data_IF_757014817500
#
_entry.id   IF_757014817500
#
_cell.length_a   1.000
_cell.length_b   1.000
_cell.length_c   1.000
_cell.angle_alpha   90.00
_cell.angle_beta   90.00
_cell.angle_gamma   90.00
#
_symmetry.space_group_name_H-M   'P 1'
#
loop_
_entity.id
_entity.type
_entity.pdbx_description
1 polymer ?
#
# COMPACT_ATOMS: atom_id res chain seq x y z
N UNK A 1 32.41 -9.47 12.59
CA UNK A 1 31.20 -9.70 11.46
C UNK A 1 30.39 -8.34 11.26
N UNK A 2 30.45 -7.86 10.05
CA UNK A 2 29.81 -6.47 10.04
C UNK A 2 28.54 -6.74 9.43
N UNK A 3 27.28 -6.38 10.32
CA UNK A 3 25.89 -6.42 9.45
C UNK A 3 25.96 -5.24 8.70
N UNK A 4 26.01 -5.33 7.40
CA UNK A 4 26.03 -3.58 6.57
C UNK A 4 24.63 -3.73 6.70
N UNK A 5 23.90 -2.51 6.68
CA UNK A 5 22.35 -1.69 6.46
C UNK A 5 22.23 -2.33 5.16
N UNK A 6 22.45 -3.29 4.52
CA UNK A 6 21.32 -4.07 3.47
C UNK A 6 20.48 -4.39 3.10
N UNK A 7 19.57 -3.86 4.39
CA UNK A 7 18.20 -4.90 3.97
C UNK A 7 16.68 -4.25 4.00
N UNK A 8 16.81 -2.73 4.80
CA UNK A 8 15.76 -1.66 4.82
C UNK A 8 15.11 -1.50 3.10
N UNK A 9 16.08 -0.96 2.47
CA UNK A 9 15.94 -0.06 1.41
C UNK A 9 15.70 -1.23 -0.04
N UNK A 10 16.64 -2.06 -0.08
CA UNK A 10 16.21 -3.55 -0.58
C UNK A 10 15.39 -4.04 -0.99
N UNK A 11 14.39 -4.42 0.15
CA UNK A 11 12.76 -5.38 0.65
C UNK A 11 11.89 -4.15 0.17
N UNK A 12 11.68 -3.39 0.15
CA UNK A 12 10.86 -1.79 0.36
C UNK A 12 10.91 -1.79 -1.63
N UNK A 13 11.92 -1.94 -1.96
CA UNK A 13 12.04 -1.92 -3.38
C UNK A 13 11.92 -3.42 -4.11
N UNK A 14 11.74 -4.75 -3.38
CA UNK A 14 11.00 -5.63 -3.58
C UNK A 14 9.84 -6.15 -3.53
N UNK A 15 8.94 -4.59 -2.75
CA UNK A 15 7.95 -4.67 -2.54
C UNK A 15 7.24 -3.84 -4.25
N UNK A 16 6.55 -3.83 -4.58
CA UNK A 16 5.73 -3.14 -5.59
C UNK A 16 4.90 -2.11 -5.16
N UNK A 17 3.95 -2.64 -3.90
CA UNK A 17 2.96 -2.16 -3.14
C UNK A 17 2.69 -2.56 -1.43
N UNK A 18 2.47 -2.10 -0.85
CA UNK A 18 1.17 -2.95 0.30
C UNK A 18 0.30 -1.77 0.10
N UNK A 19 -1.30 -2.59 0.03
CA UNK A 19 -2.52 -2.73 0.28
C UNK A 19 -3.19 -2.90 1.36
N UNK A 20 -3.81 -1.99 2.09
CA UNK A 20 -4.59 -2.59 3.20
C UNK A 20 -6.47 -1.78 3.06
N UNK A 21 -7.22 -2.42 4.01
CA UNK A 21 -8.37 -2.14 3.58
C UNK A 21 -9.26 -1.72 4.86
N UNK A 22 -9.76 -0.42 4.79
CA UNK A 22 -10.58 0.07 5.97
C UNK A 22 -12.00 -0.56 6.31
N UNK A 23 -12.59 -0.12 7.42
CA UNK A 23 -13.70 -0.23 7.32
C UNK A 23 -14.73 0.23 6.69
N UNK A 24 -14.59 0.95 5.68
CA UNK A 24 -15.33 1.91 4.74
C UNK A 24 -15.30 1.80 3.36
N UNK A 25 -14.32 -0.03 3.62
CA UNK A 25 -13.95 -0.67 2.16
C UNK A 25 -13.35 0.15 1.48
N UNK A 26 -12.71 1.42 1.82
CA UNK A 26 -11.40 1.97 0.96
C UNK A 26 -9.65 0.99 1.28
N UNK A 27 -9.28 0.82 -0.62
CA UNK A 27 -8.21 -0.04 -0.27
C UNK A 27 -6.77 1.17 -0.05
N UNK A 28 -6.14 0.77 0.33
CA UNK A 28 -5.24 1.65 0.67
C UNK A 28 -3.69 1.50 -0.07
N UNK A 29 -3.37 1.62 -0.74
CA UNK A 29 -2.28 1.24 -1.59
C UNK A 29 -0.85 1.94 -1.69
N UNK A 30 -0.25 1.74 -1.04
CA UNK A 30 1.00 2.08 -0.69
C UNK A 30 2.28 1.75 -1.79
N UNK A 31 3.30 3.07 -2.35
CA UNK A 31 4.18 2.95 -3.89
C UNK A 31 5.38 3.24 -2.81
N UNK A 32 6.06 2.53 -2.54
CA UNK A 32 7.64 2.74 -1.79
C UNK A 32 8.53 3.47 -2.27
N UNK A 33 8.08 3.19 -4.36
CA UNK A 33 9.35 3.52 -4.81
C UNK A 33 8.88 5.53 -4.87
N UNK A 34 7.51 5.41 -4.86
CA UNK A 34 7.16 7.05 -5.25
C UNK A 34 6.51 7.67 -3.69
N UNK A 35 6.64 7.13 -2.81
CA UNK A 35 6.47 7.43 -1.63
C UNK A 35 4.99 7.71 -1.38
N UNK A 36 4.02 7.13 -2.19
CA UNK A 36 2.29 7.53 -2.35
C UNK A 36 1.55 6.62 -1.35
N UNK A 37 0.72 6.69 -1.17
CA UNK A 37 -0.76 6.10 -0.82
C UNK A 37 -1.74 6.86 -1.78
N UNK A 38 -2.23 5.50 -2.74
CA UNK A 38 -3.32 5.74 -3.51
C UNK A 38 -4.55 5.12 -2.94
N UNK A 39 -5.56 6.11 -2.36
CA UNK A 39 -6.77 4.85 -2.23
C UNK A 39 -8.15 5.05 -3.37
N UNK A 40 -8.36 3.55 -2.95
CA UNK A 40 -9.78 3.49 -3.98
C UNK A 40 -11.26 3.34 -3.03
N UNK A 41 -12.08 3.02 -3.38
CA UNK A 41 -13.29 2.87 -3.09
C UNK A 41 -13.40 1.43 -4.18
N UNK A 42 -13.65 0.25 -3.25
CA UNK A 42 -13.42 -0.77 -3.70
C UNK A 42 -14.54 -1.48 -3.29
N UNK A 43 -15.56 -1.09 -2.62
CA UNK A 43 -17.02 -1.50 -2.09
C UNK A 43 -16.66 -2.79 -0.95
N UNK A 44 -18.14 -3.38 -0.41
CA UNK A 44 -18.23 -4.52 0.73
C UNK A 44 -17.66 -6.06 -0.24
N UNK A 45 -17.62 -6.60 -1.28
CA UNK A 45 -17.41 -7.65 -1.40
C UNK A 45 -15.78 -7.69 -2.25
N UNK A 46 -15.09 -6.74 -2.19
CA UNK A 46 -14.22 -6.46 -2.20
C UNK A 46 -12.78 -7.10 -1.57
N UNK A 47 -12.01 -8.78 -1.84
CA UNK A 47 -11.37 -9.20 -1.12
C UNK A 47 -9.86 -9.05 -1.31
N UNK A 48 -8.54 -9.12 -0.79
CA UNK A 48 -7.54 -8.53 -1.04
C UNK A 48 -6.90 -9.47 -1.80
N UNK A 49 -6.34 -8.92 -2.97
CA UNK A 49 -6.05 -9.64 -4.08
C UNK A 49 -6.80 -9.41 -5.30
N UNK A 50 -7.72 -9.22 -5.52
CA UNK A 50 -8.39 -8.58 -6.30
C UNK A 50 -8.02 -7.64 -7.62
N UNK A 51 -8.39 -7.49 -8.70
CA UNK A 51 -8.04 -6.25 -9.27
C UNK A 51 -8.43 -5.26 -8.61
N UNK A 52 -7.78 -3.80 -8.98
CA UNK A 52 -8.22 -2.49 -8.28
C UNK A 52 -7.98 -2.15 -9.97
N UNK A 53 -9.44 -1.38 -10.09
CA UNK A 53 -9.05 -0.29 -11.67
C UNK A 53 -8.69 0.96 -10.99
N UNK A 54 -7.60 1.55 -11.68
CA UNK A 54 -6.45 2.66 -11.59
C UNK A 54 -7.76 3.74 -11.37
N UNK A 55 -8.89 3.75 -12.40
CA UNK A 55 -9.83 4.53 -12.85
C UNK A 55 -10.56 4.72 -11.51
N UNK A 56 -10.62 3.95 -10.58
CA UNK A 56 -11.56 4.29 -9.12
C UNK A 56 -10.44 4.74 -8.20
N UNK A 57 -9.11 5.77 -8.37
CA UNK A 57 -8.21 6.69 -7.34
C UNK A 57 -9.15 7.50 -7.29
N UNK A 58 -9.57 7.57 -5.92
CA UNK A 58 -10.09 8.48 -5.23
C UNK A 58 -9.46 9.86 -5.10
N UNK A 59 -8.13 9.59 -4.65
CA UNK A 59 -7.11 10.63 -4.25
C UNK A 59 -5.82 9.57 -4.33
N UNK A 60 -4.62 10.53 -3.96
CA UNK A 60 -3.41 10.22 -3.95
C UNK A 60 -2.25 11.19 -3.00
N UNK A 61 -1.74 10.82 -2.14
CA UNK A 61 -1.68 11.48 -0.66
C UNK A 61 0.20 11.21 -0.87
N UNK A 62 0.75 11.91 -0.78
CA UNK A 62 2.33 11.97 -0.33
C UNK A 62 2.74 11.82 0.91
N UNK A 63 3.74 10.90 1.59
CA UNK A 63 3.65 10.57 2.82
C UNK A 63 4.71 11.57 3.05
N UNK A 64 5.68 12.03 2.21
CA UNK A 64 6.60 13.33 2.46
C UNK A 64 7.59 12.96 3.44
N UNK A 65 7.92 11.85 3.56
CA UNK A 65 8.88 11.10 4.28
C UNK A 65 8.58 10.40 5.67
N UNK A 66 7.04 10.99 5.80
CA UNK A 66 6.85 10.06 7.39
C UNK A 66 7.05 8.65 6.76
N UNK A 67 6.77 7.54 7.89
CA UNK A 67 6.74 6.29 7.90
C UNK A 67 5.86 5.35 7.31
N UNK A 68 5.04 4.79 6.31
CA UNK A 68 3.91 3.78 6.50
C UNK A 68 2.79 3.94 7.80
N UNK A 69 3.43 3.71 9.03
CA UNK A 69 2.78 3.17 9.97
C UNK A 69 2.14 4.32 10.54
N UNK A 70 2.53 5.35 10.33
CA UNK A 70 2.09 7.08 10.68
C UNK A 70 0.31 6.80 9.59
N UNK A 71 0.65 6.37 8.47
CA UNK A 71 -0.55 6.49 7.51
C UNK A 71 -1.78 5.44 8.32
N UNK A 72 -0.61 4.34 8.76
CA UNK A 72 -1.70 3.18 8.95
C UNK A 72 -2.94 3.57 10.39
N UNK A 73 -1.77 4.14 11.50
CA UNK A 73 -2.77 4.95 12.54
C UNK A 73 -3.49 6.23 12.17
N UNK A 74 -3.69 6.67 11.44
CA UNK A 74 -4.41 7.93 10.60
C UNK A 74 -5.47 6.92 10.10
N UNK A 75 -5.42 6.07 9.64
CA UNK A 75 -6.76 5.22 8.84
C UNK A 75 -7.32 4.49 9.71
N UNK A 76 -6.64 3.84 10.89
CA UNK A 76 -7.24 3.19 11.95
C UNK A 76 -8.16 4.41 12.98
N UNK A 77 -7.44 5.26 13.29
CA UNK A 77 -7.94 6.12 14.17
C UNK A 77 -9.39 6.99 13.54
N UNK A 78 -9.20 7.72 12.33
CA UNK A 78 -10.47 8.37 11.95
C UNK A 78 -11.11 7.79 10.64
N UNK A 79 -10.14 6.56 10.04
CA UNK A 79 -11.30 5.56 8.93
C UNK A 79 -12.00 4.36 9.60
N UNK A 80 -11.25 3.67 10.74
CA UNK A 80 -11.59 2.52 11.40
C UNK A 80 -10.69 1.60 11.03
N UNK A 81 -10.96 0.10 11.55
CA UNK A 81 -9.96 -0.53 11.15
C UNK A 81 -8.89 -0.63 10.29
N UNK A 82 -7.78 -1.34 10.33
CA UNK A 82 -7.09 -1.58 9.39
C UNK A 82 -6.71 -2.97 9.21
N UNK A 83 -7.58 -3.87 8.50
CA UNK A 83 -7.93 -5.49 8.97
C UNK A 83 -6.45 -5.87 7.86
N UNK A 84 -6.27 -5.31 7.31
CA UNK A 84 -5.30 -7.13 6.61
C UNK A 84 -4.39 -5.95 5.60
N UNK A 85 -3.07 -6.78 5.53
CA UNK A 85 -1.74 -5.89 4.86
C UNK A 85 -1.22 -7.13 4.27
N UNK A 86 -1.63 -6.58 2.87
CA UNK A 86 -0.34 -7.52 1.75
C UNK A 86 0.61 -7.05 0.96
N UNK A 87 1.72 -7.69 0.98
CA UNK A 87 2.97 -7.11 0.14
C UNK A 87 3.03 -8.00 -0.99
N UNK A 88 2.95 -7.20 -2.53
CA UNK A 88 2.79 -7.63 -3.92
C UNK A 88 4.43 -6.98 -4.22
N UNK A 89 5.01 -7.71 -4.93
CA UNK A 89 5.68 -7.42 -5.85
C UNK A 89 5.29 -6.47 -6.94
N UNK A 90 6.06 -5.79 -7.96
CA UNK A 90 5.24 -5.05 -8.80
C UNK A 90 5.17 -5.64 -10.15
N UNK A 91 4.12 -5.47 -10.96
CA UNK A 91 4.04 -6.53 -11.78
C UNK A 91 5.29 -6.12 -12.88
N UNK A 92 6.16 -7.01 -13.17
CA UNK A 92 7.41 -6.92 -14.10
C UNK A 92 6.93 -7.12 -15.29
N UNK A 93 6.22 -6.43 -15.89
CA UNK A 93 5.92 -6.62 -17.64
C UNK A 93 7.04 -7.46 -18.23
N UNK A 94 5.89 -9.11 -17.91
CA UNK A 94 6.78 -9.57 -19.05
C UNK A 94 5.83 -10.01 -20.11
N UNK A 95 5.71 -9.11 -21.11
CA UNK A 95 5.83 -9.94 -22.48
C UNK A 95 6.07 -10.82 -22.68
N UNK A 96 5.08 -11.86 -22.57
CA UNK A 96 5.41 -13.42 -23.77
C UNK A 96 3.97 -13.46 -24.33
#
# INVERSE_FOLDING_TARGET
MSIQPRTAETVSARIGYVVGIDSEHCAHVYYPAADTVKVYDVGPDYEVGDYIDEETCEHTEELNGHPLAHWMCYVRDFRGEWTETTHRAPAFGGSQ
#
